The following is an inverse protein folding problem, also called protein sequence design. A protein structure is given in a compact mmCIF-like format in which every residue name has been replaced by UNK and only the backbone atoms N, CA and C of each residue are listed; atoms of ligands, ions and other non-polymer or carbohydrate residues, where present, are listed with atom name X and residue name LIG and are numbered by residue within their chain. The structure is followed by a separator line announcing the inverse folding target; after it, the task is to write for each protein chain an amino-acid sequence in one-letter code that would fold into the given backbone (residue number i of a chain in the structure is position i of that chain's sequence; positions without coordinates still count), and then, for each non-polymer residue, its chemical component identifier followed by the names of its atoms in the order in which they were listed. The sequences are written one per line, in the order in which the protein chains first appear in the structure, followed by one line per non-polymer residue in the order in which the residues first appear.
data_IF_339741384400
#
_entry.id   IF_339741384400
#
_cell.length_a   1.000
_cell.length_b   1.000
_cell.length_c   1.000
_cell.angle_alpha   90.00
_cell.angle_beta   90.00
_cell.angle_gamma   90.00
#
_symmetry.space_group_name_H-M   'P 1'
#
loop_
_entity.id
_entity.type
_entity.pdbx_description
1 polymer ?
#
# COMPACT_ATOMS: atom_id res chain seq x y z
N UNK A 1 -10.89 6.61 26.62
CA UNK A 1 -11.02 6.49 25.14
C UNK A 1 -11.01 4.74 25.03
N UNK A 2 -11.44 4.48 24.16
CA UNK A 2 -11.88 2.83 23.65
C UNK A 2 -11.58 2.72 22.58
N UNK A 3 -11.88 3.86 21.63
CA UNK A 3 -11.77 3.48 20.11
C UNK A 3 -10.16 4.43 19.63
N UNK A 4 -9.54 3.99 18.56
CA UNK A 4 -7.98 4.09 18.13
C UNK A 4 -8.67 3.78 16.22
N UNK A 5 -7.95 5.32 16.01
CA UNK A 5 -8.05 4.95 14.45
C UNK A 5 -6.56 3.66 13.78
N UNK A 6 -6.96 2.96 12.84
CA UNK A 6 -5.79 2.37 12.36
C UNK A 6 -4.99 2.72 10.93
N UNK A 7 -4.32 2.99 10.22
CA UNK A 7 -4.23 3.29 8.68
C UNK A 7 -2.89 3.10 8.44
N UNK A 8 -2.04 2.15 7.40
CA UNK A 8 -1.11 2.03 6.63
C UNK A 8 -1.14 2.60 5.31
N UNK A 9 0.28 2.48 4.97
CA UNK A 9 0.56 1.81 3.69
C UNK A 9 0.42 3.46 2.87
N UNK A 10 0.26 4.43 3.32
CA UNK A 10 -0.25 5.60 2.65
C UNK A 10 0.66 6.25 1.54
N UNK A 11 1.67 6.09 1.59
CA UNK A 11 3.04 6.45 0.11
C UNK A 11 2.71 7.85 -0.25
N UNK A 12 2.82 8.71 1.05
CA UNK A 12 2.83 10.11 0.55
C UNK A 12 3.93 10.68 -0.39
N UNK A 13 4.01 11.10 -1.51
CA UNK A 13 4.75 11.16 -2.94
C UNK A 13 4.77 10.21 -3.56
N UNK A 14 3.72 9.33 -3.76
CA UNK A 14 3.76 8.53 -4.48
C UNK A 14 3.11 8.45 -6.03
N UNK A 15 3.87 7.96 -6.88
CA UNK A 15 3.60 7.98 -8.67
C UNK A 15 4.08 9.04 -8.68
N UNK A 16 5.70 9.44 -8.62
CA UNK A 16 6.57 10.43 -8.51
C UNK A 16 6.23 11.69 -7.99
N UNK A 17 5.27 12.02 -6.53
CA UNK A 17 5.15 12.89 -6.25
C UNK A 17 3.61 13.72 -6.84
N UNK A 18 2.93 12.89 -8.01
CA UNK A 18 1.73 13.56 -8.65
C UNK A 18 0.93 14.43 -8.07
N UNK A 19 0.44 15.65 -8.28
CA UNK A 19 -0.49 16.53 -8.02
C UNK A 19 -1.62 15.73 -7.70
N UNK A 20 -2.31 15.13 -9.15
CA UNK A 20 -3.53 14.15 -9.07
C UNK A 20 -3.66 13.97 -7.98
N UNK A 21 -2.50 12.64 -7.70
CA UNK A 21 -2.65 11.91 -6.54
C UNK A 21 -2.86 12.62 -5.11
N UNK A 22 -2.21 13.53 -4.85
CA UNK A 22 -2.21 14.12 -4.29
C UNK A 22 -3.49 15.14 -3.78
N UNK A 23 -4.11 15.24 -4.63
CA UNK A 23 -5.75 16.18 -5.02
C UNK A 23 -6.61 14.78 -4.44
N UNK A 24 -6.56 13.45 -4.81
CA UNK A 24 -7.02 12.69 -4.49
C UNK A 24 -7.20 12.10 -3.44
N UNK A 25 -5.97 11.66 -2.77
CA UNK A 25 -5.67 11.40 -1.20
C UNK A 25 -6.69 12.70 -0.55
N UNK A 26 -6.10 13.81 -0.42
CA UNK A 26 -6.35 14.86 -0.28
C UNK A 26 -7.93 14.91 -0.40
N UNK A 27 -8.67 13.97 -0.81
CA UNK A 27 -10.52 14.29 -1.01
C UNK A 27 -10.67 13.26 0.05
N UNK A 28 -10.21 12.03 0.07
CA UNK A 28 -10.23 10.70 0.95
C UNK A 28 -9.74 11.20 2.70
N UNK A 29 -9.32 12.36 2.85
CA UNK A 29 -8.66 12.79 4.57
C UNK A 29 -9.42 13.66 4.45
N UNK A 30 -9.93 14.53 3.46
CA UNK A 30 -11.36 15.70 3.61
C UNK A 30 -12.93 14.85 4.01
N UNK A 31 -12.85 13.85 3.17
CA UNK A 31 -14.12 13.35 3.33
C UNK A 31 -14.69 11.69 4.33
N UNK A 32 -13.52 11.77 4.64
CA UNK A 32 -13.45 10.40 4.88
C UNK A 32 -12.71 10.57 6.19
N UNK A 33 -11.41 10.61 6.08
CA UNK A 33 -10.43 10.26 7.25
C UNK A 33 -10.80 11.40 8.87
N UNK A 34 -10.79 12.55 8.14
CA UNK A 34 -10.99 13.63 9.39
C UNK A 34 -12.25 13.65 10.11
N UNK A 35 -13.66 13.63 9.05
CA UNK A 35 -14.91 13.60 9.52
C UNK A 35 -15.30 12.22 10.61
N UNK A 36 -14.96 11.26 10.13
CA UNK A 36 -14.83 9.92 11.08
C UNK A 36 -14.21 10.14 12.14
N UNK A 37 -12.55 10.31 12.39
CA UNK A 37 -12.00 11.22 13.47
C UNK A 37 -12.89 11.52 14.55
N UNK A 38 -13.40 12.53 13.92
CA UNK A 38 -14.17 13.63 14.67
C UNK A 38 -15.69 12.98 15.20
N UNK A 39 -16.57 12.19 14.07
CA UNK A 39 -17.59 11.83 14.26
C UNK A 39 -17.37 10.86 15.80
N UNK A 40 -16.38 10.09 15.80
CA UNK A 40 -15.69 8.82 16.85
C UNK A 40 -15.57 9.97 17.84
N UNK A 41 -14.81 10.75 17.82
CA UNK A 41 -13.97 11.36 18.90
C UNK A 41 -12.49 10.31 19.39
N UNK A 42 -11.97 10.18 18.16
CA UNK A 42 -11.21 9.86 18.05
C UNK A 42 -9.78 10.58 18.36
N UNK A 43 -8.86 10.31 19.04
CA UNK A 43 -7.86 10.88 19.24
C UNK A 43 -6.47 10.18 19.71
N UNK A 44 -6.27 9.02 19.02
CA UNK A 44 -5.52 8.33 18.63
C UNK A 44 -5.57 7.28 17.57
N UNK A 45 -4.06 7.77 16.28
CA UNK A 45 -4.12 7.07 15.33
C UNK A 45 -3.00 6.10 15.17
N UNK A 46 -3.04 4.82 14.42
CA UNK A 46 -1.88 4.25 14.43
C UNK A 46 -1.83 3.77 13.21
N UNK A 47 -0.69 4.65 12.53
CA UNK A 47 -0.37 4.38 11.57
C UNK A 47 1.23 3.31 11.25
N UNK A 48 0.91 2.12 10.58
CA UNK A 48 1.60 0.99 10.83
C UNK A 48 2.13 0.72 9.65
N UNK A 49 3.22 2.05 9.24
CA UNK A 49 4.23 1.62 8.30
C UNK A 49 3.73 2.22 6.78
N UNK A 50 4.90 2.59 5.94
CA UNK A 50 5.06 2.71 4.72
C UNK A 50 4.15 4.43 4.85
N UNK A 51 4.49 5.31 5.62
CA UNK A 51 3.90 6.33 5.48
C UNK A 51 4.74 7.22 4.04
N UNK A 52 5.47 7.20 3.42
CA UNK A 52 6.09 7.96 2.67
C UNK A 52 6.40 6.55 1.63
N UNK A 53 6.25 6.98 0.26
CA UNK A 53 6.60 6.39 -0.39
C UNK A 53 8.02 5.78 -1.12
N UNK A 54 9.16 6.94 -1.23
CA UNK A 54 10.18 6.43 -1.47
C UNK A 54 11.41 6.39 -0.27
N UNK A 55 11.72 5.44 -0.46
CA UNK A 55 13.09 4.99 0.60
C UNK A 55 14.43 5.96 0.96
N UNK A 56 14.80 6.19 -0.41
CA UNK A 56 16.26 7.20 -0.03
C UNK A 56 15.92 8.75 -0.91
N UNK A 57 14.85 9.25 -1.01
CA UNK A 57 14.29 10.39 -0.41
C UNK A 57 12.96 11.17 -1.12
N UNK A 58 12.84 11.95 -0.10
CA UNK A 58 11.16 12.78 -0.18
C UNK A 58 11.40 14.19 -1.12
N UNK A 59 10.58 14.23 -1.69
CA UNK A 59 10.37 15.47 -2.21
C UNK A 59 9.81 16.47 -1.42
N UNK A 60 10.04 17.57 -1.32
CA UNK A 60 10.16 18.68 -0.47
C UNK A 60 7.99 19.12 -0.77
N UNK A 61 7.90 18.71 -1.82
CA UNK A 61 6.46 19.38 -2.38
C UNK A 61 5.85 18.42 -1.68
N UNK A 62 5.90 16.63 -1.00
CA UNK A 62 5.07 15.51 -0.99
C UNK A 62 5.54 15.82 0.58
N UNK A 63 6.58 16.12 0.83
CA UNK A 63 6.93 16.30 2.79
C UNK A 63 5.73 17.72 2.83
N UNK A 64 6.02 19.03 2.44
CA UNK A 64 4.88 19.68 3.21
C UNK A 64 3.62 19.78 2.71
N UNK A 65 3.09 18.91 1.45
CA UNK A 65 1.69 18.45 1.47
C UNK A 65 1.07 17.46 3.26
N UNK A 66 1.99 16.44 3.08
CA UNK A 66 1.95 15.45 4.62
C UNK A 66 2.10 16.60 5.75
N UNK A 67 2.83 17.20 5.76
CA UNK A 67 2.68 17.93 6.91
C UNK A 67 1.68 18.73 7.29
N UNK A 68 1.09 19.92 5.97
CA UNK A 68 0.13 20.91 5.71
C UNK A 68 -1.20 19.54 5.92
N UNK A 69 -1.77 18.88 5.51
CA UNK A 69 -2.70 18.24 4.88
C UNK A 69 -3.07 17.26 5.96
N UNK A 70 -2.03 16.41 6.61
CA UNK A 70 -1.78 15.43 7.75
C UNK A 70 -1.42 15.68 9.13
N UNK A 71 -0.16 15.78 9.29
CA UNK A 71 0.37 15.89 10.37
C UNK A 71 -0.12 17.12 11.47
N UNK A 72 -0.34 18.28 10.93
CA UNK A 72 -0.48 19.61 11.23
C UNK A 72 -2.28 19.45 11.59
N UNK A 73 -2.92 19.51 11.06
CA UNK A 73 -4.12 18.72 11.29
C UNK A 73 -4.75 17.75 12.49
N UNK A 74 -4.04 16.56 12.14
CA UNK A 74 -3.96 15.95 14.15
C UNK A 74 -3.50 16.58 15.15
N UNK A 75 -2.29 17.31 14.99
CA UNK A 75 -1.67 18.03 15.62
C UNK A 75 -2.69 18.69 16.06
N UNK A 76 -3.15 19.78 15.79
CA UNK A 76 -4.16 20.62 16.04
C UNK A 76 -5.64 20.07 16.29
N UNK A 77 -6.23 19.14 15.84
CA UNK A 77 -7.29 18.07 16.74
C UNK A 77 -6.83 17.81 18.01
N UNK A 78 -5.85 17.76 18.09
CA UNK A 78 -4.69 17.06 19.76
C UNK A 78 -5.36 15.58 19.49
N UNK A 79 -4.79 15.16 18.32
CA UNK A 79 -4.87 13.47 18.38
C UNK A 79 -3.12 12.99 18.25
N UNK A 80 -2.77 11.77 19.20
CA UNK A 80 -1.43 10.99 19.44
C UNK A 80 -1.74 10.09 18.21
N UNK A 81 -0.20 10.08 17.55
CA UNK A 81 -0.06 9.17 16.33
C UNK A 81 0.92 8.52 16.56
N UNK A 82 0.81 6.95 17.01
CA UNK A 82 2.27 6.08 17.06
C UNK A 82 2.13 5.47 15.11
N UNK A 83 3.55 6.05 15.05
CA UNK A 83 3.64 5.64 13.76
C UNK A 83 5.04 4.24 13.90
N UNK A 84 4.89 3.02 13.02
CA UNK A 84 5.87 2.42 12.83
C UNK A 84 6.42 2.44 11.92
N UNK A 85 7.90 2.05 11.46
CA UNK A 85 9.24 1.91 10.39
C UNK A 85 8.64 1.04 9.66
N UNK A 86 7.99 1.38 8.08
CA UNK A 86 8.06 0.48 7.47
C UNK A 86 9.42 0.30 6.23
N UNK A 87 9.24 -0.35 5.30
CA UNK A 87 10.59 -0.91 4.26
C UNK A 87 10.46 0.35 3.07
N UNK A 88 9.19 1.38 3.23
CA UNK A 88 9.62 2.51 2.40
C UNK A 88 10.42 3.56 2.89
N UNK A 89 10.11 3.06 4.41
CA UNK A 89 10.74 4.66 5.21
C UNK A 89 12.02 4.54 5.77
N UNK A 90 12.41 3.12 6.04
CA UNK A 90 13.90 2.93 6.43
C UNK A 90 14.83 3.10 5.11
N UNK A 91 15.68 3.88 5.42
CA UNK A 91 16.86 4.45 4.55
C UNK A 91 17.65 2.70 3.63
N UNK A 92 17.95 2.19 4.65
CA UNK A 92 18.91 0.56 4.21
C UNK A 92 18.17 -0.35 4.15
N UNK A 93 18.28 -1.21 3.30
CA UNK A 93 17.21 -2.55 3.39
C UNK A 93 17.31 -3.57 4.68
N UNK A 94 18.70 -3.38 5.38
CA UNK A 94 19.30 -3.65 6.59
C UNK A 94 18.74 -3.65 7.46
N UNK A 95 18.31 -2.18 7.76
CA UNK A 95 18.29 -1.34 9.16
C UNK A 95 17.27 -0.90 9.35
N UNK A 96 16.65 -0.25 10.60
CA UNK A 96 15.61 0.78 10.68
C UNK A 96 16.12 1.79 11.25
N UNK A 97 17.90 2.01 11.74
CA UNK A 97 18.36 3.25 12.36
C UNK A 97 18.10 4.69 11.46
N UNK A 98 18.23 4.64 10.16
CA UNK A 98 18.16 5.68 9.78
C UNK A 98 16.71 5.70 9.32
N UNK A 99 15.73 6.32 9.18
CA UNK A 99 14.31 6.21 8.98
C UNK A 99 13.32 7.22 8.57
N UNK A 100 13.30 7.35 7.52
CA UNK A 100 12.38 8.93 7.15
C UNK A 100 11.48 9.49 8.20
N UNK A 101 10.42 8.83 8.97
CA UNK A 101 9.80 9.30 10.13
C UNK A 101 10.32 9.67 11.04
N UNK A 102 11.15 9.11 11.56
CA UNK A 102 12.24 9.62 12.71
C UNK A 102 12.72 10.44 12.79
N UNK A 103 13.09 11.17 11.61
CA UNK A 103 14.17 12.28 10.48
C UNK A 103 12.99 13.59 10.48
N UNK A 104 12.25 13.12 9.75
CA UNK A 104 11.20 14.51 9.60
C UNK A 104 10.06 14.94 9.93
N UNK A 105 10.22 14.09 11.35
CA UNK A 105 8.53 14.40 12.40
C UNK A 105 8.77 14.72 13.84
N UNK A 106 10.04 14.91 14.16
CA UNK A 106 10.90 15.25 15.25
C UNK A 106 10.51 16.75 15.95
N UNK A 107 9.72 17.43 15.17
CA UNK A 107 9.19 18.69 15.71
C UNK A 107 7.36 17.93 16.12
N UNK A 108 7.25 16.96 15.95
CA UNK A 108 6.07 16.95 15.99
C UNK A 108 5.66 16.23 17.46
N UNK A 109 5.24 17.08 18.26
CA UNK A 109 5.52 16.33 19.63
C UNK A 109 4.11 14.66 20.03
N UNK A 110 3.38 15.23 19.37
CA UNK A 110 2.19 14.14 19.44
C UNK A 110 2.26 13.13 18.53
N UNK A 111 3.47 12.74 17.28
CA UNK A 111 4.24 11.64 16.69
C UNK A 111 4.93 10.79 17.85
N UNK A 112 4.91 9.68 17.98
CA UNK A 112 6.03 8.66 18.86
C UNK A 112 5.98 7.84 17.50
N UNK A 113 6.99 7.48 17.05
CA UNK A 113 8.32 6.49 16.09
C UNK A 113 8.53 5.34 17.21
N UNK A 114 8.47 4.36 16.54
CA UNK A 114 8.46 2.86 16.67
C UNK A 114 9.64 2.27 15.28
N UNK A 115 10.85 2.37 15.90
CA UNK A 115 11.76 1.60 14.68
C UNK A 115 12.37 0.49 15.48
N UNK A 116 12.20 0.03 16.61
CA UNK A 116 12.33 -1.23 17.14
C UNK A 116 11.30 -1.51 17.90
N UNK A 117 10.83 -2.69 17.93
CA UNK A 117 10.04 -4.02 18.49
C UNK A 117 9.89 -3.54 20.08
N UNK A 118 8.40 -2.56 20.28
CA UNK A 118 8.35 -1.93 21.46
C UNK A 118 6.91 -2.02 21.90
N UNK A 119 6.69 -2.51 23.18
CA UNK A 119 5.44 -2.97 23.96
C UNK A 119 4.85 -1.29 24.44
N UNK A 120 3.64 -0.99 23.91
CA UNK A 120 3.37 0.64 24.63
C UNK A 120 1.49 0.31 24.38
N UNK A 121 0.58 0.74 25.10
CA UNK A 121 -0.65 1.11 25.73
C UNK A 121 -1.23 2.38 24.34
N UNK A 122 -2.28 1.55 23.81
CA UNK A 122 -3.41 1.96 23.66
C UNK A 122 -4.56 2.41 24.60
N UNK A 123 -4.52 3.21 25.06
CA UNK A 123 -5.68 3.00 26.46
C UNK A 123 -5.56 2.45 27.40
N UNK A 124 -6.25 1.20 27.37
CA UNK A 124 -5.74 0.18 28.25
C UNK A 124 -5.58 -1.27 27.30
N UNK A 125 -5.58 -1.12 26.27
CA UNK A 125 -4.78 -2.04 25.44
C UNK A 125 -3.03 -2.09 24.91
N UNK A 126 -2.93 -3.41 25.80
CA UNK A 126 -1.21 -3.23 25.72
C UNK A 126 -1.21 -4.00 24.45
N UNK A 127 -0.18 -3.66 23.52
CA UNK A 127 0.29 -3.88 22.30
C UNK A 127 1.90 -3.77 22.13
N UNK A 128 2.20 -4.95 21.65
CA UNK A 128 3.44 -5.05 21.00
C UNK A 128 3.79 -4.31 19.25
N UNK A 129 4.21 -3.55 19.24
CA UNK A 129 4.71 -2.64 17.88
C UNK A 129 5.55 -3.32 16.96
N UNK A 130 5.68 -3.85 16.24
CA UNK A 130 6.97 -4.26 15.55
C UNK A 130 7.17 -3.77 14.08
N UNK A 131 8.09 -2.59 14.13
CA UNK A 131 8.17 -2.37 12.73
C UNK A 131 8.74 -3.26 11.46
N UNK A 132 9.54 -2.86 10.53
CA UNK A 132 9.58 -3.96 9.29
C UNK A 132 10.81 -4.78 9.60
N UNK A 133 11.11 -5.73 9.66
CA UNK A 133 12.23 -6.39 10.21
C UNK A 133 12.85 -7.16 9.17
N UNK A 134 14.05 -6.86 9.62
CA UNK A 134 15.34 -6.64 8.57
C UNK A 134 16.42 -7.47 9.42
N UNK A 135 17.77 -7.54 8.82
CA UNK A 135 18.46 -8.23 9.20
C UNK A 135 18.96 -8.31 10.58
N UNK A 136 19.56 -7.06 10.76
CA UNK A 136 20.07 -6.59 11.86
C UNK A 136 19.27 -6.60 13.24
N UNK A 137 17.86 -6.29 12.68
CA UNK A 137 16.66 -6.42 13.77
C UNK A 137 15.71 -7.69 14.12
N UNK A 138 16.17 -8.95 13.01
CA UNK A 138 15.12 -10.21 13.10
C UNK A 138 15.93 -10.69 14.55
N UNK A 139 16.62 -11.00 15.09
CA UNK A 139 16.66 -12.00 16.33
C UNK A 139 15.89 -11.00 17.77
N UNK A 140 16.29 -9.61 17.57
CA UNK A 140 15.82 -8.55 18.81
C UNK A 140 14.41 -8.76 18.28
N UNK A 141 13.80 -9.04 17.35
CA UNK A 141 12.14 -8.81 17.20
C UNK A 141 11.35 -10.44 17.49
N UNK A 142 12.33 -11.17 17.01
CA UNK A 142 11.71 -12.71 17.17
C UNK A 142 11.90 -13.07 18.43
N UNK A 143 12.57 -12.18 19.61
CA UNK A 143 13.14 -12.70 21.18
C UNK A 143 11.67 -11.34 21.87
N UNK A 144 11.65 -10.67 21.17
CA UNK A 144 10.12 -9.65 21.51
C UNK A 144 9.05 -10.29 20.99
N UNK A 145 8.69 -11.23 20.12
CA UNK A 145 7.49 -11.46 20.41
C UNK A 145 7.76 -12.87 21.01
N UNK A 146 8.48 -13.37 21.22
CA UNK A 146 8.59 -14.51 22.02
C UNK A 146 8.01 -14.34 23.63
N UNK A 147 8.58 -13.60 24.07
CA UNK A 147 9.22 -12.82 25.68
C UNK A 147 7.92 -11.67 25.58
N UNK A 148 6.61 -10.91 24.99
CA UNK A 148 5.75 -10.15 25.01
C UNK A 148 4.88 -11.30 25.84
N UNK A 149 3.59 -10.06 26.49
CA UNK A 149 2.95 -10.21 27.49
C UNK A 149 0.98 -9.71 26.40
N UNK A 150 1.60 -9.01 25.83
CA UNK A 150 0.72 -8.12 25.24
C UNK A 150 0.17 -9.81 24.34
N UNK A 151 -1.43 -9.23 23.94
CA UNK A 151 -2.28 -10.25 23.16
C UNK A 151 -2.45 -9.89 21.85
N UNK A 152 -2.38 -8.34 21.33
CA UNK A 152 -1.80 -7.68 20.15
C UNK A 152 -0.98 -7.69 19.97
N UNK A 153 -0.42 -7.40 19.09
CA UNK A 153 0.40 -7.27 17.75
C UNK A 153 0.05 -6.28 16.34
N UNK A 154 1.05 -5.39 16.93
CA UNK A 154 0.32 -4.21 15.14
C UNK A 154 2.19 -3.90 14.66
N UNK A 155 1.75 -4.54 13.44
CA UNK A 155 3.53 -4.53 12.56
C UNK A 155 2.99 -4.21 11.03
N UNK A 156 4.42 -3.98 10.71
CA UNK A 156 4.52 -4.36 8.92
C UNK A 156 5.68 -5.02 9.02
N UNK A 157 5.04 -6.34 8.55
CA UNK A 157 4.85 -7.63 8.36
C UNK A 157 4.86 -8.04 6.93
N UNK A 158 5.80 -8.66 6.35
CA UNK A 158 5.97 -9.69 5.26
C UNK A 158 5.65 -11.27 5.89
N UNK A 159 4.54 -11.67 5.80
CA UNK A 159 4.32 -13.12 5.86
C UNK A 159 3.75 -13.57 4.74
N UNK A 160 4.66 -15.10 4.72
CA UNK A 160 3.77 -16.04 3.66
C UNK A 160 2.25 -16.69 4.12
N UNK A 161 1.75 -16.53 2.89
CA UNK A 161 0.12 -17.30 2.64
C UNK A 161 -0.79 -16.44 2.75
N UNK A 162 -0.35 -14.95 2.49
CA UNK A 162 -1.25 -13.66 2.54
C UNK A 162 -1.33 -12.93 0.74
N UNK A 163 -2.24 -12.72 0.28
CA UNK A 163 -2.40 -11.92 -0.82
C UNK A 163 -1.95 -10.59 -0.59
N UNK A 164 -0.71 -10.56 -1.38
CA UNK A 164 0.22 -8.89 -1.34
C UNK A 164 -0.91 -8.05 -2.69
N UNK A 165 -1.23 -8.36 -3.26
CA UNK A 165 -2.30 -7.52 -4.33
C UNK A 165 -3.33 -8.98 -4.65
N UNK A 166 -4.42 -8.05 -5.42
CA UNK A 166 -5.10 -9.18 -5.67
C UNK A 166 -5.06 -10.00 -6.86
N UNK A 167 -5.28 -11.23 -6.59
CA UNK A 167 -4.77 -12.63 -7.30
C UNK A 167 -2.87 -13.24 -7.34
N UNK A 168 -2.54 -12.57 -6.09
CA UNK A 168 -1.10 -12.51 -5.74
C UNK A 168 -0.65 -13.05 -4.34
N UNK A 169 -0.76 -14.51 -4.20
CA UNK A 169 -0.20 -14.73 -2.84
C UNK A 169 0.76 -15.30 -2.37
N UNK A 170 1.64 -14.39 -1.47
CA UNK A 170 3.10 -14.06 -1.11
C UNK A 170 3.35 -15.89 -0.67
N UNK A 171 4.04 -16.48 -1.18
CA UNK A 171 4.73 -17.78 -0.80
C UNK A 171 6.23 -17.88 0.03
N UNK A 172 7.02 -16.62 -0.26
CA UNK A 172 7.75 -15.97 0.79
C UNK A 172 7.69 -15.55 1.86
N UNK A 173 7.96 -15.41 2.67
CA UNK A 173 8.10 -14.42 4.02
C UNK A 173 7.96 -15.43 5.13
N UNK A 174 8.24 -14.36 6.71
CA UNK A 174 7.64 -15.18 7.84
C UNK A 174 6.83 -16.05 7.27
N UNK A 175 6.77 -17.11 8.84
CA UNK A 175 6.10 -18.05 9.02
C UNK A 175 4.41 -17.45 10.29
N UNK A 176 3.42 -17.10 9.54
CA UNK A 176 2.40 -16.32 10.29
C UNK A 176 2.60 -17.48 12.23
N UNK A 177 2.88 -18.22 12.12
CA UNK A 177 3.18 -19.09 13.59
C UNK A 177 3.76 -18.77 14.77
N UNK A 178 4.60 -18.00 14.15
CA UNK A 178 5.38 -16.93 15.03
C UNK A 178 5.10 -16.15 15.69
N UNK A 179 3.54 -15.60 15.77
CA UNK A 179 2.83 -14.76 16.12
C UNK A 179 1.69 -15.87 16.93
N UNK A 180 1.75 -16.87 16.74
CA UNK A 180 0.85 -18.24 17.65
C UNK A 180 0.22 -17.15 19.17
N UNK A 181 1.16 -16.87 20.35
CA UNK A 181 0.93 -16.02 21.55
C UNK A 181 0.01 -14.80 20.82
N UNK A 182 -0.42 -14.10 20.35
CA UNK A 182 -1.32 -13.18 20.02
C UNK A 182 -2.35 -13.69 19.47
N UNK A 183 -3.15 -13.09 20.69
CA UNK A 183 -5.08 -12.92 20.04
C UNK A 183 -5.40 -12.39 18.66
N UNK A 184 -4.85 -11.49 18.21
CA UNK A 184 -5.13 -10.09 17.61
C UNK A 184 -3.58 -9.85 17.05
N UNK A 185 -3.62 -10.59 15.14
CA UNK A 185 -2.23 -9.35 15.01
C UNK A 185 -2.69 -8.44 13.69
N UNK A 186 -2.53 -7.13 13.81
CA UNK A 186 -2.69 -6.43 13.08
C UNK A 186 -1.55 -6.13 11.82
N UNK A 187 -1.57 -6.17 10.64
CA UNK A 187 -0.20 -5.45 9.66
C UNK A 187 -0.46 -4.66 8.57
N UNK A 188 0.49 -3.50 8.14
CA UNK A 188 0.32 -3.02 6.96
C UNK A 188 1.38 -4.02 5.94
N UNK A 189 2.08 -3.02 5.16
CA UNK A 189 2.73 -3.95 4.53
C UNK A 189 1.91 -4.35 2.65
N UNK A 190 1.14 -5.11 3.18
CA UNK A 190 0.15 -5.83 1.73
C UNK A 190 -0.96 -5.06 1.69
N UNK A 191 -1.34 -4.44 0.55
CA UNK A 191 -2.18 -3.21 0.36
C UNK A 191 -3.74 -4.11 0.02
N UNK A 192 -3.67 -5.08 -0.14
CA UNK A 192 -5.15 -5.99 -0.19
C UNK A 192 -5.55 -6.36 1.36
N UNK A 193 -6.44 -6.07 1.75
CA UNK A 193 -7.29 -6.63 2.80
C UNK A 193 -7.14 -8.24 2.88
N UNK A 194 -6.85 -8.79 3.68
CA UNK A 194 -6.93 -9.96 4.11
C UNK A 194 -6.67 -10.41 5.35
N UNK A 195 -7.44 -12.23 5.87
CA UNK A 195 -7.59 -12.37 7.08
C UNK A 195 -7.46 -13.83 7.34
N UNK A 196 -7.04 -14.49 7.94
CA UNK A 196 -7.04 -15.85 8.46
C UNK A 196 -7.80 -15.67 10.06
N UNK A 197 -8.09 -14.86 10.66
CA UNK A 197 -8.94 -15.29 11.52
C UNK A 197 -8.19 -14.37 12.55
N UNK A 198 -7.34 -14.27 12.50
CA UNK A 198 -6.22 -14.06 13.68
C UNK A 198 -5.29 -12.91 13.30
N UNK A 199 -4.57 -13.36 12.42
CA UNK A 199 -3.47 -12.18 11.35
C UNK A 199 -4.21 -11.52 10.04
N UNK A 200 -4.68 -9.88 10.00
CA UNK A 200 -5.36 -9.25 9.48
C UNK A 200 -4.37 -8.23 8.49
N UNK A 201 -4.29 -8.56 7.38
CA UNK A 201 -3.81 -7.11 6.35
C UNK A 201 -4.44 -5.95 6.72
N UNK A 202 -4.24 -5.10 6.71
CA UNK A 202 -5.60 -3.58 6.69
C UNK A 202 -5.93 -2.64 5.36
N UNK A 203 -4.58 -3.33 4.41
CA UNK A 203 -4.35 -3.11 3.23
C UNK A 203 -4.37 -1.49 3.35
N UNK A 204 -4.07 -0.78 1.83
CA UNK A 204 -4.23 0.57 1.96
C UNK A 204 -5.33 1.31 1.47
N UNK A 205 -5.06 3.12 1.66
CA UNK A 205 -6.09 3.69 2.59
C UNK A 205 -7.29 4.00 0.90
N UNK A 206 -6.19 4.10 -0.08
CA UNK A 206 -6.77 4.05 -1.91
C UNK A 206 -5.80 3.79 -2.48
N UNK A 207 -6.51 3.80 -3.76
CA UNK A 207 -5.87 3.04 -4.95
C UNK A 207 -4.44 4.28 -5.26
N UNK A 208 -3.16 3.35 -5.31
CA UNK A 208 -1.77 4.05 -5.98
C UNK A 208 -1.30 3.07 -7.24
N UNK A 209 -1.74 1.82 -7.71
CA UNK A 209 -1.36 1.06 -8.44
C UNK A 209 -2.75 0.56 -9.47
N UNK A 210 -2.79 0.58 -10.47
CA UNK A 210 -3.58 -0.46 -11.39
C UNK A 210 -4.34 -1.52 -11.25
N UNK A 211 -3.15 -2.32 -9.98
CA UNK A 211 -3.60 -3.65 -9.24
C UNK A 211 -4.70 -3.52 -8.10
N UNK A 212 -4.87 -2.48 -7.61
CA UNK A 212 -5.33 -2.05 -6.82
C UNK A 212 -7.03 -1.76 -7.01
N UNK A 213 -7.02 -1.95 -8.12
CA UNK A 213 -8.64 -1.52 -8.91
C UNK A 213 -9.18 -2.83 -8.45
N UNK A 214 -10.76 -2.44 -7.84
CA UNK A 214 -11.83 -3.30 -7.69
C UNK A 214 -11.45 -3.75 -5.95
N UNK A 215 -10.69 -3.42 -5.27
CA UNK A 215 -9.81 -4.11 -3.93
C UNK A 215 -10.90 -2.87 -2.96
N UNK A 216 -11.27 -2.92 -1.72
CA UNK A 216 -12.30 -2.38 -0.43
C UNK A 216 -10.51 -1.48 -0.50
N UNK A 217 -10.24 0.05 -0.19
CA UNK A 217 -9.87 0.54 0.56
C UNK A 217 -10.04 1.15 1.53
N UNK A 218 -9.13 1.80 2.27
CA UNK A 218 -9.43 3.05 3.58
C UNK A 218 -8.82 2.67 4.80
N UNK A 219 -9.50 2.93 6.19
CA UNK A 219 -8.83 2.73 7.24
C UNK A 219 -9.78 1.89 8.17
N UNK A 220 -9.38 1.59 9.46
CA UNK A 220 -10.17 0.74 10.28
C UNK A 220 -10.18 1.19 11.34
N UNK A 221 -11.56 1.14 12.20
CA UNK A 221 -11.18 1.85 13.89
C UNK A 221 -11.53 0.55 14.83
N UNK A 222 -10.47 0.39 15.45
CA UNK A 222 -10.29 -0.83 16.52
C UNK A 222 -11.24 -0.21 17.76
N UNK A 223 -11.81 -1.10 18.11
CA UNK A 223 -12.23 -0.73 19.79
C UNK A 223 -11.47 -1.74 20.66
N UNK A 224 -10.76 -0.96 21.53
CA UNK A 224 -9.56 -1.12 22.20
C UNK A 224 -9.72 -2.26 23.45
N UNK A 225 -10.92 -2.40 23.58
CA UNK A 225 -11.96 -3.11 24.93
C UNK A 225 -12.56 -4.29 24.46
N UNK A 226 -13.34 -4.09 23.62
CA UNK A 226 -13.95 -5.71 22.52
C UNK A 226 -13.16 -5.93 21.47
N UNK A 227 -11.80 -5.41 21.20
CA UNK A 227 -11.13 -6.43 19.97
C UNK A 227 -11.79 -6.04 18.61
N UNK A 228 -13.20 -5.23 18.34
CA UNK A 228 -13.95 -5.21 17.38
C UNK A 228 -12.78 -4.38 16.68
N UNK A 229 -12.60 -5.06 15.30
CA UNK A 229 -11.94 -4.01 13.79
C UNK A 229 -13.30 -3.93 12.78
N UNK A 230 -13.47 -2.21 12.58
CA UNK A 230 -14.54 -1.61 11.80
C UNK A 230 -13.95 -1.07 10.88
N UNK A 231 -14.03 -1.66 9.34
CA UNK A 231 -13.13 -1.37 8.14
C UNK A 231 -14.15 0.34 7.57
N UNK A 232 -13.67 1.48 7.86
CA UNK A 232 -14.53 2.31 7.14
C UNK A 232 -13.57 2.42 6.00
N UNK A 233 -14.69 2.21 4.83
CA UNK A 233 -13.73 2.71 3.12
C UNK A 233 -13.78 3.61 2.59
N UNK A 234 -12.61 3.75 1.59
CA UNK A 234 -12.65 4.78 0.84
C UNK A 234 -13.66 4.86 -0.61
N UNK A 235 -14.92 5.44 -0.69
CA UNK A 235 -15.77 5.66 -1.54
C UNK A 235 -15.27 5.97 -3.43
N UNK A 236 -13.86 6.52 -3.08
CA UNK A 236 -13.09 7.07 -4.06
C UNK A 236 -12.14 6.36 -5.09
N UNK A 237 -12.48 6.23 -5.81
CA UNK A 237 -11.70 5.44 -7.38
C UNK A 237 -10.51 6.27 -7.89
N UNK A 238 -9.59 5.86 -8.14
CA UNK A 238 -8.49 6.79 -9.07
C UNK A 238 -8.23 6.23 -10.53
N UNK A 239 -8.46 4.88 -10.43
CA UNK A 239 -8.58 3.48 -11.47
C UNK A 239 -9.53 3.57 -12.07
N UNK A 240 -9.65 3.11 -13.64
CA UNK A 240 -11.13 2.94 -13.53
C UNK A 240 -10.92 2.17 -15.24
N UNK A 241 -11.86 1.09 -15.67
CA UNK A 241 -11.59 0.21 -16.47
C UNK A 241 -12.68 0.24 -17.65
N UNK A 242 -12.19 0.17 -18.77
CA UNK A 242 -13.58 0.42 -19.83
C UNK A 242 -13.10 -0.65 -20.79
N UNK A 243 -14.85 -1.28 -20.65
CA UNK A 243 -14.55 -2.56 -21.87
C UNK A 243 -14.94 -2.06 -22.84
N UNK A 244 -14.30 -1.97 -24.09
CA UNK A 244 -15.17 -1.42 -25.53
C UNK A 244 -15.05 -3.02 -26.55
N UNK A 245 -16.73 -2.49 -26.67
CA UNK A 245 -17.41 -3.45 -27.15
C UNK A 245 -17.87 -3.41 -28.37
N UNK A 246 -17.22 -2.37 -29.55
CA UNK A 246 -18.25 -1.98 -30.50
C UNK A 246 -19.53 -0.55 -29.39
N UNK A 247 -18.80 -0.45 -28.68
CA UNK A 247 -19.85 0.64 -28.04
C UNK A 247 -20.17 2.26 -28.12
N UNK A 248 -21.08 2.06 -28.49
CA UNK A 248 -21.89 3.69 -29.65
C UNK A 248 -21.34 4.52 -28.23
N UNK A 249 -20.16 5.65 -28.78
CA UNK A 249 -19.49 6.86 -28.32
C UNK A 249 -21.03 8.09 -27.58
N UNK A 250 -21.99 7.71 -28.68
CA UNK A 250 -23.21 8.87 -28.49
C UNK A 250 -23.94 8.61 -27.25
N UNK A 251 -24.33 7.68 -26.28
CA UNK A 251 -24.71 6.96 -25.89
C UNK A 251 -24.08 7.01 -24.12
N UNK A 252 -22.53 6.82 -24.64
CA UNK A 252 -21.89 6.46 -23.48
C UNK A 252 -21.30 7.80 -22.47
N UNK A 253 -21.69 7.49 -21.24
CA UNK A 253 -21.54 8.81 -20.62
C UNK A 253 -19.85 8.69 -19.67
N UNK A 254 -19.50 9.69 -19.78
CA UNK A 254 -18.04 9.50 -19.60
C UNK A 254 -17.75 10.59 -18.58
N UNK A 255 -18.72 11.26 -17.76
CA UNK A 255 -18.45 12.56 -16.85
C UNK A 255 -17.99 11.21 -15.29
N UNK A 256 -18.45 10.12 -15.31
CA UNK A 256 -17.78 9.67 -14.38
C UNK A 256 -16.44 9.08 -14.17
N UNK A 257 -15.48 9.53 -15.40
CA UNK A 257 -14.32 9.12 -15.56
C UNK A 257 -13.27 10.32 -15.11
N UNK A 258 -14.11 11.44 -15.23
CA UNK A 258 -13.54 12.79 -15.01
C UNK A 258 -12.52 12.69 -14.16
N UNK A 259 -11.25 13.39 -14.36
CA UNK A 259 -9.96 12.97 -13.17
C UNK A 259 -9.69 11.58 -13.04
N UNK A 260 -9.62 10.93 -13.86
CA UNK A 260 -9.21 9.00 -13.38
C UNK A 260 -8.18 8.78 -14.65
N UNK A 261 -7.26 7.59 -14.07
CA UNK A 261 -6.58 6.84 -14.60
C UNK A 261 -7.92 5.83 -15.60
N UNK A 262 -8.03 5.72 -16.61
CA UNK A 262 -8.86 4.85 -17.51
C UNK A 262 -7.96 3.89 -17.85
N UNK A 263 -8.43 2.62 -17.72
CA UNK A 263 -7.46 1.38 -19.02
C UNK A 263 -8.96 1.07 -19.67
N UNK A 264 -8.53 1.30 -20.86
CA UNK A 264 -9.64 0.62 -22.11
C UNK A 264 -9.02 -0.11 -22.53
N UNK A 265 -9.88 -1.53 -22.15
CA UNK A 265 -9.50 -2.78 -22.99
C UNK A 265 -10.75 -2.77 -23.86
N UNK A 266 -10.12 -3.16 -25.43
CA UNK A 266 -10.74 -3.53 -26.20
C UNK A 266 -11.01 -5.40 -26.67
N UNK A 267 -12.27 -4.89 -26.15
CA UNK A 267 -12.22 -6.62 -27.12
C UNK A 267 -13.19 -7.10 -28.38
N UNK A 268 -13.56 -5.80 -29.13
CA UNK A 268 -14.46 -5.54 -30.37
C UNK A 268 -14.31 -4.26 -31.13
N UNK A 269 -13.27 -4.32 -32.22
CA UNK A 269 -13.19 -2.65 -32.55
C UNK A 269 -14.00 -3.14 -34.27
N UNK A 270 -15.28 -3.26 -34.48
CA UNK A 270 -15.66 -4.11 -35.82
C UNK A 270 -15.68 -2.57 -36.74
N UNK A 271 -15.89 -1.25 -36.48
CA UNK A 271 -15.68 -0.02 -37.18
C UNK A 271 -14.75 0.96 -36.12
N UNK A 272 -13.33 1.06 -37.19
CA UNK A 272 -12.33 1.83 -36.57
C UNK A 272 -12.62 3.11 -36.61
N UNK A 273 -13.75 3.54 -37.28
CA UNK A 273 -13.77 5.48 -37.51
C UNK A 273 -14.92 5.40 -35.80
N UNK A 274 -15.89 4.66 -35.61
CA UNK A 274 -16.86 4.29 -34.65
C UNK A 274 -16.03 4.50 -33.23
N UNK A 275 -14.97 3.75 -33.18
CA UNK A 275 -13.91 3.37 -31.91
C UNK A 275 -13.09 4.94 -32.09
N UNK A 276 -12.57 5.50 -32.88
CA UNK A 276 -11.55 6.69 -32.72
C UNK A 276 -12.60 7.46 -32.45
N UNK A 277 -13.90 8.00 -32.59
CA UNK A 277 -15.07 8.75 -31.99
C UNK A 277 -15.17 8.53 -30.42
N UNK A 278 -14.92 7.30 -29.97
CA UNK A 278 -15.38 6.83 -28.41
C UNK A 278 -14.02 7.10 -28.08
N UNK A 279 -12.87 7.08 -28.44
CA UNK A 279 -11.26 7.32 -27.50
C UNK A 279 -11.40 9.09 -27.88
N UNK A 280 -11.87 9.49 -28.99
CA UNK A 280 -11.80 11.28 -28.50
C UNK A 280 -12.72 11.54 -27.70
N UNK A 281 -14.02 10.98 -27.93
CA UNK A 281 -15.01 11.01 -26.57
C UNK A 281 -14.49 11.45 -25.04
N UNK A 282 -13.66 10.16 -24.82
CA UNK A 282 -12.97 9.75 -23.51
C UNK A 282 -12.24 10.83 -23.26
N UNK A 283 -11.07 11.40 -24.37
CA UNK A 283 -10.06 12.34 -24.21
C UNK A 283 -10.49 13.57 -23.59
N UNK A 284 -11.24 14.12 -24.44
CA UNK A 284 -12.80 14.92 -24.28
C UNK A 284 -12.84 15.46 -23.15
N UNK A 285 -13.17 14.36 -22.15
CA UNK A 285 -13.72 13.88 -20.89
C UNK A 285 -13.09 14.55 -19.68
N UNK A 286 -11.61 15.33 -19.97
CA UNK A 286 -11.08 15.48 -18.91
C UNK A 286 -10.15 14.45 -17.71
N UNK A 287 -10.12 13.61 -18.63
CA UNK A 287 -9.76 12.39 -17.94
C UNK A 287 -7.93 12.58 -17.57
N UNK A 288 -7.28 12.09 -16.55
CA UNK A 288 -5.70 12.52 -16.57
C UNK A 288 -5.27 11.10 -17.46
N UNK A 289 -5.79 9.82 -17.70
CA UNK A 289 -4.62 9.38 -18.33
C UNK A 289 -5.38 8.30 -18.95
N UNK A 290 -5.35 7.84 -20.16
CA UNK A 290 -5.65 6.80 -20.65
C UNK A 290 -4.72 5.62 -21.26
N UNK A 291 -4.70 4.26 -20.90
CA UNK A 291 -4.28 3.00 -21.30
C UNK A 291 -5.60 2.90 -21.97
N UNK A 292 -4.55 2.02 -23.58
CA UNK A 292 -5.49 1.35 -24.13
C UNK A 292 -4.78 -0.09 -24.41
N UNK A 293 -5.53 -1.10 -24.16
CA UNK A 293 -5.25 -2.91 -24.16
C UNK A 293 -6.07 -3.31 -24.98
N UNK A 294 -5.28 -3.49 -26.42
CA UNK A 294 -6.05 -4.32 -27.44
C UNK A 294 -5.69 -5.62 -27.80
N UNK A 295 -5.03 -6.52 -26.65
CA UNK A 295 -4.41 -7.81 -27.10
C UNK A 295 -4.69 -8.69 -26.10
N UNK A 296 -4.81 -10.23 -25.79
CA UNK A 296 -5.04 -10.28 -24.76
C UNK A 296 -3.74 -10.50 -24.07
N UNK A 297 -2.36 -10.56 -24.61
CA UNK A 297 -0.95 -10.29 -23.99
C UNK A 297 -0.51 -9.09 -23.86
N UNK A 298 -1.11 -7.84 -23.88
CA UNK A 298 -1.28 -6.63 -23.48
C UNK A 298 -1.77 -6.53 -21.95
N UNK A 299 -2.90 -7.58 -21.60
CA UNK A 299 -3.70 -7.50 -20.15
C UNK A 299 -2.59 -8.16 -19.57
N UNK A 300 -2.05 -9.02 -19.71
CA UNK A 300 -0.89 -9.97 -18.88
C UNK A 300 0.25 -9.23 -18.52
N UNK A 301 0.84 -8.59 -19.28
CA UNK A 301 2.12 -8.35 -19.54
C UNK A 301 2.70 -6.46 -18.83
N UNK A 302 1.61 -5.93 -18.64
CA UNK A 302 1.43 -4.91 -18.00
C UNK A 302 2.69 -4.25 -16.72
N UNK A 303 3.39 -4.75 -16.71
CA UNK A 303 4.43 -4.49 -15.62
C UNK A 303 4.90 -2.95 -15.02
N UNK A 304 4.36 -1.75 -15.60
CA UNK A 304 4.39 -0.48 -15.50
C UNK A 304 3.94 -0.34 -14.43
N UNK A 305 2.74 -0.93 -13.62
CA UNK A 305 2.28 -0.16 -12.17
C UNK A 305 2.87 -1.25 -11.48
N UNK A 306 3.56 -1.99 -11.61
CA UNK A 306 4.25 -3.15 -10.54
C UNK A 306 5.28 -1.79 -9.72
N UNK A 307 4.74 -2.04 -8.26
CA UNK A 307 6.02 -1.89 -7.36
C UNK A 307 7.30 -2.66 -7.04
N UNK A 308 8.17 -2.21 -7.46
CA UNK A 308 9.36 -3.44 -7.65
C UNK A 308 10.04 -3.38 -6.78
N UNK A 309 9.45 -2.56 -5.06
CA UNK A 309 9.58 -2.85 -3.99
C UNK A 309 8.83 -4.21 -3.39
N UNK A 310 7.75 -4.31 -3.78
CA UNK A 310 6.72 -5.45 -3.12
C UNK A 310 7.35 -6.83 -3.13
N UNK A 311 8.07 -7.26 -4.64
CA UNK A 311 8.46 -8.10 -4.69
C UNK A 311 9.97 -8.17 -5.06
N UNK A 312 10.74 -9.06 -4.66
CA UNK A 312 11.95 -9.59 -5.21
C UNK A 312 11.99 -9.29 -6.95
N UNK A 313 13.34 -8.44 -7.32
CA UNK A 313 13.61 -8.37 -8.50
C UNK A 313 13.79 -10.00 -9.19
N UNK A 314 14.15 -10.67 -8.48
CA UNK A 314 14.59 -12.10 -9.20
C UNK A 314 13.56 -13.00 -9.07
N UNK A 315 11.93 -12.72 -8.62
CA UNK A 315 11.01 -13.65 -8.38
C UNK A 315 9.96 -13.22 -9.62
N UNK A 316 10.02 -11.39 -10.17
CA UNK A 316 9.71 -10.78 -11.00
C UNK A 316 9.96 -11.94 -12.42
N UNK A 317 11.46 -11.31 -12.37
CA UNK A 317 11.87 -12.29 -13.76
C UNK A 317 11.96 -13.43 -13.85
N UNK A 318 11.74 -14.41 -13.22
CA UNK A 318 11.52 -16.00 -12.75
C UNK A 318 10.25 -15.95 -13.50
N UNK A 319 9.31 -15.04 -12.96
CA UNK A 319 7.60 -15.32 -13.33
C UNK A 319 7.74 -15.35 -14.72
N UNK A 320 8.20 -14.37 -15.34
CA UNK A 320 8.43 -13.06 -16.50
C UNK A 320 9.38 -14.67 -17.61
N UNK A 321 10.07 -15.70 -16.75
CA UNK A 321 10.30 -16.31 -17.99
C UNK A 321 9.80 -17.62 -17.49
N UNK A 322 9.09 -18.23 -16.78
CA UNK A 322 7.62 -19.15 -16.47
C UNK A 322 6.62 -19.01 -18.03
N UNK A 323 6.13 -17.77 -17.85
CA UNK A 323 5.18 -17.06 -18.51
C UNK A 323 5.57 -16.38 -20.11
N UNK A 324 7.17 -16.75 -20.51
CA UNK A 324 7.32 -16.41 -21.73
C UNK A 324 7.45 -18.03 -22.43
N UNK A 325 6.84 -17.73 -23.77
CA UNK A 325 6.82 -18.73 -24.71
C UNK A 325 8.36 -18.96 -25.64
N UNK A 326 9.51 -19.50 -24.41
CA UNK A 326 10.61 -19.77 -25.03
C UNK A 326 10.81 -20.82 -25.71
N UNK A 327 11.90 -21.33 -27.05
CA UNK A 327 12.16 -22.11 -27.02
C UNK A 327 13.70 -22.84 -26.35
N UNK A 328 13.88 -22.00 -25.43
CA UNK A 328 14.95 -22.26 -24.36
C UNK A 328 14.95 -23.00 -23.16
N UNK A 329 15.96 -23.45 -22.18
CA UNK A 329 15.73 -23.93 -21.44
C UNK A 329 15.24 -23.07 -19.87
N UNK A 330 13.95 -23.08 -19.34
CA UNK A 330 13.84 -21.72 -18.81
C UNK A 330 14.79 -22.05 -17.41
N UNK A 331 14.84 -23.05 -16.64
CA UNK A 331 15.82 -23.56 -15.70
C UNK A 331 17.13 -22.67 -15.92
N UNK A 332 17.89 -22.98 -16.95
CA UNK A 332 19.06 -22.10 -17.54
C UNK A 332 19.02 -21.25 -17.60
N UNK A 333 18.06 -20.17 -18.07
CA UNK A 333 17.71 -18.86 -18.13
C UNK A 333 17.56 -18.31 -16.21
N UNK A 334 16.67 -18.67 -15.66
CA UNK A 334 16.77 -18.45 -14.38
C UNK A 334 18.01 -18.57 -13.54
N UNK A 335 18.48 -19.70 -13.85
CA UNK A 335 20.05 -19.63 -13.28
C UNK A 335 20.81 -18.50 -13.42
N UNK A 336 20.93 -17.93 -14.76
CA UNK A 336 21.83 -16.82 -15.75
C UNK A 336 21.42 -15.87 -14.85
N UNK A 337 20.22 -15.04 -14.94
CA UNK A 337 19.62 -14.25 -14.52
C UNK A 337 19.59 -13.88 -13.44
N UNK A 338 19.69 -15.13 -12.32
CA UNK A 338 19.82 -15.16 -10.59
C UNK A 338 21.72 -14.92 -10.46
N UNK A 339 22.24 -15.46 -11.49
CA UNK A 339 23.86 -15.04 -11.16
C UNK A 339 24.27 -13.88 -11.90
N UNK A 340 23.34 -12.92 -12.83
CA UNK A 340 23.91 -11.99 -13.77
C UNK A 340 23.50 -10.64 -12.39
N UNK A 341 22.19 -10.73 -11.60
CA UNK A 341 21.62 -10.08 -10.65
C UNK A 341 22.51 -9.95 -9.33
N UNK A 342 22.54 -11.30 -8.88
CA UNK A 342 23.97 -10.81 -7.68
C UNK A 342 24.97 -10.42 -8.18
N UNK A 343 25.71 -10.46 -9.08
CA UNK A 343 26.93 -9.74 -9.39
C UNK A 343 26.73 -8.17 -9.78
N UNK A 344 25.32 -7.78 -10.36
CA UNK A 344 25.10 -6.36 -10.07
C UNK A 344 25.00 -6.00 -8.47
N UNK A 345 24.53 -6.59 -7.68
CA UNK A 345 23.87 -6.19 -6.69
C UNK A 345 25.29 -6.27 -5.81
N UNK A 346 26.69 -6.94 -6.22
CA UNK A 346 27.57 -6.83 -5.45
C UNK A 346 28.62 -5.65 -6.02
N UNK A 347 28.34 -4.51 -7.13
CA UNK A 347 28.84 -3.97 -7.44
C UNK A 347 28.04 -2.59 -7.29
N UNK A 348 27.57 -2.85 -6.50
CA UNK A 348 26.35 -1.30 -6.11
C UNK A 348 26.82 -1.28 -4.51
#
# INVERSE_FOLDING_TARGET
MTKVAIITDQHFGARKNSKQFHDYFLKFYNDVFFPTLEKHKIKTVVDMGDTFDSRKGIDFAALAWAKDNYYDRLQEMGVTIHTIVGNHTAYYKNTNELNAVDLLLREYKNVKVYSEPTEAKLGKLNVLFIPWINDENFETTHQSIKTSSSKCAMGHLELRGFPAYRGHTMEEGLDGKLFASFSHVYSGHYHTRSTDGRISYLGNPYEIYSNDIGDERGFHILDTVTMKLEPINNPYTMYEVIDYDDTPHQTFDTRQYEGKIVKLIVRKKSDPKKYEKFVDKLLGSNINEMKIVETFVDVETNFDDYDPESEDTISILSKYIDESDLSLNKAEIKHLIHKVYKQACELI
#
